data_IF_540158984678
#
_entry.id   IF_540158984678
#
_cell.length_a   1.000
_cell.length_b   1.000
_cell.length_c   1.000
_cell.angle_alpha   90.00
_cell.angle_beta   90.00
_cell.angle_gamma   90.00
#
_symmetry.space_group_name_H-M   'P 1'
#
loop_
_entity.id
_entity.type
_entity.pdbx_description
1 polymer ?
#
# COMPACT_ATOMS: atom_id res chain seq x y z
N UNK A 1 21.69 7.36 22.29
CA UNK A 1 21.35 6.00 21.91
C UNK A 1 20.48 5.80 22.86
N UNK A 2 19.32 4.97 22.09
CA UNK A 2 18.34 3.75 23.44
C UNK A 2 18.96 3.00 24.38
N UNK A 3 20.31 3.43 24.03
CA UNK A 3 21.11 1.99 24.93
C UNK A 3 22.40 2.15 24.92
N UNK A 4 23.38 2.27 25.75
CA UNK A 4 24.84 2.43 25.91
C UNK A 4 25.18 1.79 27.31
N UNK A 5 26.87 1.01 26.80
CA UNK A 5 27.38 0.18 27.87
C UNK A 5 28.04 1.20 28.56
N UNK A 6 28.13 1.13 29.79
CA UNK A 6 29.06 2.11 30.79
C UNK A 6 29.53 0.94 32.17
N UNK A 7 30.87 1.41 32.09
CA UNK A 7 31.66 0.63 33.17
C UNK A 7 30.25 -0.94 33.81
N UNK A 8 30.70 -1.77 32.04
CA UNK A 8 29.78 -3.30 32.66
C UNK A 8 28.32 -3.60 32.45
N UNK A 9 27.52 -1.75 32.83
CA UNK A 9 26.45 -2.29 32.96
C UNK A 9 25.65 -1.79 31.41
N UNK A 10 24.76 -2.44 30.91
CA UNK A 10 23.58 -1.42 30.04
C UNK A 10 22.72 -0.92 30.65
N UNK A 11 22.38 0.22 30.23
CA UNK A 11 21.46 0.97 30.89
C UNK A 11 20.49 1.54 29.24
N UNK A 12 19.24 1.23 29.21
CA UNK A 12 18.12 1.85 28.43
C UNK A 12 18.06 3.22 28.63
N UNK A 13 18.24 4.13 27.17
CA UNK A 13 17.69 5.52 28.00
C UNK A 13 16.22 5.77 27.26
N UNK A 14 15.14 5.95 27.61
CA UNK A 14 13.85 6.15 27.41
C UNK A 14 13.76 7.78 27.35
N UNK A 15 14.02 8.50 25.92
CA UNK A 15 13.46 9.51 25.87
C UNK A 15 11.55 9.66 25.51
N UNK A 16 11.17 10.20 26.21
CA UNK A 16 9.76 10.36 25.90
C UNK A 16 9.91 11.95 25.30
N UNK A 17 9.80 11.34 23.72
CA UNK A 17 9.41 13.06 22.78
C UNK A 17 8.18 12.79 22.79
N UNK A 18 7.51 14.04 22.88
CA UNK A 18 5.91 14.53 22.90
C UNK A 18 5.58 14.49 20.74
N UNK A 19 4.73 13.62 20.65
CA UNK A 19 4.48 13.45 19.12
C UNK A 19 3.40 15.00 19.17
N UNK A 20 3.80 15.37 17.53
CA UNK A 20 3.23 16.40 17.04
C UNK A 20 2.13 16.70 16.34
N UNK A 21 0.80 17.40 17.00
CA UNK A 21 -0.71 17.08 16.29
C UNK A 21 -0.38 17.83 15.02
N UNK A 22 -0.65 16.68 13.66
CA UNK A 22 -0.48 17.15 12.55
C UNK A 22 -1.91 17.61 11.61
N UNK A 23 -2.49 16.55 11.89
CA UNK A 23 -3.89 17.24 11.59
C UNK A 23 -4.84 16.94 12.49
N UNK A 24 -5.74 17.86 12.46
CA UNK A 24 -6.96 18.25 12.90
C UNK A 24 -8.28 17.50 12.24
N UNK A 25 -8.79 16.42 12.83
CA UNK A 25 -9.38 15.70 12.37
C UNK A 25 -11.05 15.86 13.01
N UNK A 26 -12.17 15.21 12.74
CA UNK A 26 -13.34 15.10 12.88
C UNK A 26 -13.47 14.19 14.05
N UNK A 27 -12.90 13.56 14.39
CA UNK A 27 -13.10 12.34 15.62
C UNK A 27 -11.91 12.33 16.29
N UNK A 28 -10.04 12.23 15.99
CA UNK A 28 -9.46 12.64 16.69
C UNK A 28 -8.05 12.69 16.22
N UNK A 29 -7.56 13.99 16.42
CA UNK A 29 -6.33 14.73 15.84
C UNK A 29 -5.00 13.49 15.47
N UNK A 30 -4.81 13.71 13.71
CA UNK A 30 -3.56 12.78 13.98
C UNK A 30 -2.41 13.32 14.18
N UNK A 31 -1.88 12.21 15.24
CA UNK A 31 -0.30 12.29 15.39
C UNK A 31 0.50 12.27 14.53
N UNK A 32 1.41 13.09 14.36
CA UNK A 32 3.14 12.35 14.35
C UNK A 32 4.06 12.37 15.67
N UNK A 33 4.39 10.86 15.45
CA UNK A 33 5.07 11.06 16.56
C UNK A 33 6.90 10.90 16.54
N UNK A 34 7.94 10.54 17.37
CA UNK A 34 9.34 10.87 17.30
C UNK A 34 9.78 9.93 16.02
N UNK A 35 10.38 10.39 15.28
CA UNK A 35 11.58 9.66 14.14
C UNK A 35 12.10 8.73 14.44
N UNK A 36 11.56 7.13 14.07
CA UNK A 36 12.85 6.06 14.16
C UNK A 36 13.71 6.20 13.14
N UNK A 37 15.02 6.59 13.69
CA UNK A 37 16.63 6.56 12.84
C UNK A 37 17.01 5.42 13.08
N UNK A 38 17.43 4.32 11.84
CA UNK A 38 17.57 3.09 11.59
C UNK A 38 19.15 3.04 11.28
N UNK A 39 20.02 2.39 11.59
CA UNK A 39 21.36 1.90 11.59
C UNK A 39 21.62 0.93 9.75
N UNK A 40 22.70 1.12 9.35
CA UNK A 40 23.17 0.32 8.33
C UNK A 40 22.97 -1.07 8.58
N UNK A 41 22.77 -1.70 9.26
CA UNK A 41 22.07 -3.07 9.75
C UNK A 41 20.63 -3.45 9.85
N UNK A 42 19.66 -1.99 9.42
CA UNK A 42 18.35 -1.81 9.26
C UNK A 42 17.83 -2.52 10.84
N UNK A 43 18.84 -2.27 12.09
CA UNK A 43 18.28 -2.25 13.26
C UNK A 43 18.11 -0.72 13.93
N UNK A 44 16.99 -0.21 14.38
CA UNK A 44 16.56 1.01 15.52
C UNK A 44 17.85 1.32 16.44
N UNK A 45 18.26 2.69 15.76
CA UNK A 45 19.62 3.26 16.56
C UNK A 45 19.37 4.30 17.81
N UNK A 46 18.04 5.06 17.12
CA UNK A 46 18.05 6.36 18.11
C UNK A 46 16.42 6.47 17.64
N UNK A 47 15.99 7.48 19.00
CA UNK A 47 14.64 7.99 18.41
C UNK A 47 15.01 9.26 18.15
N UNK A 48 14.28 10.43 17.90
CA UNK A 48 14.13 11.86 17.77
C UNK A 48 12.97 12.79 17.63
N UNK A 49 12.83 13.92 18.27
CA UNK A 49 11.69 14.68 17.81
C UNK A 49 11.71 14.75 16.41
N UNK A 50 10.28 14.55 15.77
CA UNK A 50 10.24 14.63 14.16
C UNK A 50 10.28 16.42 13.72
N UNK A 51 11.29 16.13 12.66
CA UNK A 51 11.32 17.48 11.55
C UNK A 51 10.09 17.97 11.91
N UNK A 52 9.78 19.69 11.82
CA UNK A 52 8.83 20.46 11.09
C UNK A 52 8.21 20.25 9.88
N UNK A 53 9.54 20.10 8.86
CA UNK A 53 9.48 20.37 7.52
C UNK A 53 9.03 18.23 7.38
N UNK A 54 8.96 17.32 8.03
CA UNK A 54 8.30 16.25 8.08
C UNK A 54 6.71 16.38 8.35
N UNK A 55 6.52 16.71 9.42
CA UNK A 55 5.00 16.82 10.20
C UNK A 55 4.60 17.77 8.98
N UNK A 56 5.19 19.44 8.33
CA UNK A 56 4.16 19.88 7.23
C UNK A 56 4.04 18.81 5.67
N UNK A 57 4.90 17.74 5.70
CA UNK A 57 5.23 16.95 4.03
C UNK A 57 4.55 15.91 4.49
N UNK A 58 3.87 15.40 5.86
CA UNK A 58 2.99 14.14 6.12
C UNK A 58 1.63 15.17 6.02
N UNK A 59 1.16 16.32 6.40
CA UNK A 59 0.33 17.33 6.17
C UNK A 59 -0.15 17.61 4.95
N UNK A 60 0.58 17.47 3.82
CA UNK A 60 0.67 17.97 2.95
C UNK A 60 0.09 16.56 1.81
N UNK A 61 0.65 15.32 2.16
CA UNK A 61 0.12 14.28 1.42
C UNK A 61 -1.40 13.71 2.21
N UNK A 62 -1.60 14.07 3.58
CA UNK A 62 -2.79 13.73 3.94
C UNK A 62 -4.00 14.53 3.04
N UNK A 63 -3.73 15.92 3.14
CA UNK A 63 -4.59 16.58 2.47
C UNK A 63 -4.62 16.90 0.75
N UNK A 64 -3.78 15.91 0.18
CA UNK A 64 -3.30 15.53 -1.15
C UNK A 64 -4.40 14.36 -1.39
N UNK A 65 -4.66 13.74 -0.40
CA UNK A 65 -5.49 12.42 -0.58
C UNK A 65 -7.25 12.68 -0.33
N UNK A 66 -7.33 13.77 0.95
CA UNK A 66 -8.49 14.33 0.71
C UNK A 66 -8.76 15.06 -0.11
N UNK A 67 -8.51 15.54 -1.24
CA UNK A 67 -8.43 16.44 -1.97
C UNK A 67 -8.86 15.64 -3.51
N UNK A 68 -7.95 14.57 -3.56
CA UNK A 68 -8.08 13.48 -4.77
C UNK A 68 -9.08 12.70 -4.32
N UNK A 69 -9.23 12.09 -3.37
CA UNK A 69 -10.27 10.91 -3.30
C UNK A 69 -10.79 11.08 -1.89
N UNK A 70 -11.96 11.94 -1.21
CA UNK A 70 -12.59 12.20 -0.31
C UNK A 70 -12.98 10.65 0.53
N UNK A 71 -13.34 9.23 0.04
CA UNK A 71 -14.16 8.83 0.38
C UNK A 71 -12.49 7.74 0.79
N UNK A 72 -11.82 7.52 0.52
CA UNK A 72 -10.42 6.83 0.65
C UNK A 72 -9.62 7.95 1.52
N UNK A 73 -9.78 9.24 2.29
CA UNK A 73 -9.31 9.90 2.70
C UNK A 73 -10.28 9.43 4.29
N UNK A 74 -11.38 9.21 4.23
CA UNK A 74 -12.47 9.47 5.06
C UNK A 74 -12.29 8.04 5.65
N UNK A 75 -11.87 6.30 4.82
CA UNK A 75 -10.87 5.29 5.82
C UNK A 75 -9.84 5.54 6.16
N UNK A 76 -8.77 6.39 5.77
CA UNK A 76 -7.73 6.90 6.07
C UNK A 76 -7.44 7.63 7.82
N UNK A 77 -8.77 8.89 8.00
CA UNK A 77 -9.15 8.86 8.92
C UNK A 77 -9.90 8.27 10.05
N UNK A 78 -10.43 7.80 9.53
CA UNK A 78 -11.52 6.59 10.53
C UNK A 78 -10.00 5.32 11.29
N UNK A 79 -9.32 5.18 10.53
CA UNK A 79 -8.27 3.71 10.66
C UNK A 79 -6.69 3.97 11.05
N UNK A 80 -6.23 5.41 10.60
CA UNK A 80 -4.70 6.07 10.87
C UNK A 80 -4.96 6.80 11.71
N UNK A 81 -4.70 6.86 13.31
CA UNK A 81 -4.86 7.89 13.95
C UNK A 81 -3.47 8.71 14.66
N UNK A 82 -2.17 7.98 14.36
CA UNK A 82 -0.75 7.90 14.87
C UNK A 82 0.25 7.39 13.71
N UNK A 83 0.95 8.45 12.94
CA UNK A 83 2.16 8.02 12.18
C UNK A 83 3.78 8.09 12.67
N UNK A 84 4.33 7.76 12.42
CA UNK A 84 5.70 7.51 12.84
C UNK A 84 6.28 6.98 11.46
N UNK A 85 7.39 8.63 11.58
CA UNK A 85 8.35 8.37 10.26
C UNK A 85 9.60 7.67 10.67
N UNK A 86 9.76 6.77 9.82
CA UNK A 86 11.02 6.13 10.20
C UNK A 86 12.18 6.46 9.14
N UNK A 87 13.45 7.19 9.54
CA UNK A 87 14.51 7.07 8.61
C UNK A 87 15.31 5.98 8.63
N UNK A 88 15.33 5.28 7.26
CA UNK A 88 16.16 4.20 7.15
C UNK A 88 16.26 3.86 5.76
N UNK A 89 17.25 3.61 5.29
CA UNK A 89 17.53 3.10 3.71
C UNK A 89 17.17 1.77 3.99
N UNK A 90 16.32 1.60 2.78
CA UNK A 90 15.44 -0.05 2.22
C UNK A 90 15.16 -0.40 3.22
N UNK A 91 14.40 0.07 4.21
CA UNK A 91 13.46 -0.32 5.23
C UNK A 91 12.15 0.24 4.53
N UNK A 92 11.07 -0.75 4.31
CA UNK A 92 9.85 -0.24 3.51
C UNK A 92 8.83 0.17 4.94
N UNK A 93 8.04 1.17 4.45
CA UNK A 93 6.70 1.33 5.60
C UNK A 93 6.38 0.14 5.88
N UNK A 94 5.64 -0.04 7.47
CA UNK A 94 4.75 -1.33 7.49
C UNK A 94 3.96 -0.70 8.74
N UNK A 95 3.47 -1.49 9.32
CA UNK A 95 1.99 -1.54 10.20
C UNK A 95 1.98 -2.83 10.56
N UNK A 96 1.65 -3.05 12.25
CA UNK A 96 1.42 -4.20 13.01
C UNK A 96 -0.06 -4.59 12.75
N UNK A 97 -0.62 -5.68 12.91
CA UNK A 97 -2.35 -6.60 13.10
C UNK A 97 -2.35 -5.87 14.45
N UNK A 98 -1.21 -5.99 15.74
CA UNK A 98 -1.70 -6.39 16.70
C UNK A 98 -1.79 -4.33 16.89
N UNK A 99 -1.60 -3.26 16.46
CA UNK A 99 -1.49 -1.81 16.76
C UNK A 99 -2.11 -1.48 15.52
N UNK A 100 -3.25 -1.37 15.70
CA UNK A 100 -4.67 -0.39 14.59
C UNK A 100 -4.19 1.03 15.03
N UNK A 101 -4.39 1.65 13.74
CA UNK A 101 -4.41 2.96 14.02
C UNK A 101 -2.96 3.38 14.03
N UNK A 102 -1.76 2.97 14.47
CA UNK A 102 -0.53 3.25 14.10
C UNK A 102 0.32 2.40 12.75
N UNK A 103 0.57 3.67 12.16
CA UNK A 103 1.60 3.66 10.68
C UNK A 103 2.84 4.04 10.97
N UNK A 104 4.15 3.12 10.67
CA UNK A 104 5.36 3.48 10.52
C UNK A 104 5.56 3.65 8.75
N UNK A 105 5.93 5.34 9.06
CA UNK A 105 6.28 5.56 7.28
C UNK A 105 7.54 5.54 6.95
N UNK A 106 7.93 5.37 6.20
CA UNK A 106 9.45 5.41 5.48
C UNK A 106 9.35 6.95 4.87
N UNK A 107 9.87 8.07 5.49
CA UNK A 107 10.15 9.23 5.22
C UNK A 107 11.24 9.29 4.06
N UNK A 108 11.85 8.40 4.34
CA UNK A 108 13.18 9.14 4.06
C UNK A 108 13.65 8.16 2.33
N UNK A 109 14.31 8.63 1.26
CA UNK A 109 14.72 8.52 0.19
C UNK A 109 13.45 7.91 -0.28
N UNK A 110 12.53 8.40 -0.02
CA UNK A 110 10.60 8.58 -0.52
C UNK A 110 10.30 10.13 -1.67
N UNK A 111 10.03 10.05 -2.48
CA UNK A 111 9.15 11.20 -2.78
C UNK A 111 7.89 11.41 -2.20
N UNK A 112 6.85 12.94 -2.64
CA UNK A 112 5.68 12.96 -2.32
C UNK A 112 5.17 12.10 -2.54
N UNK A 113 5.11 11.74 -3.68
CA UNK A 113 4.00 10.17 -4.68
C UNK A 113 4.12 8.98 -3.88
N UNK A 114 4.98 8.92 -3.76
CA UNK A 114 5.27 7.56 -2.86
C UNK A 114 4.89 8.04 -1.34
N UNK A 115 5.32 8.77 -0.71
CA UNK A 115 4.53 9.26 0.83
C UNK A 115 2.94 8.99 0.79
N UNK A 116 2.30 9.44 -0.08
CA UNK A 116 0.89 9.28 -0.48
C UNK A 116 0.56 7.61 -0.57
N UNK A 117 1.51 7.13 -1.69
CA UNK A 117 0.95 5.95 -1.80
C UNK A 117 1.19 5.21 -0.40
N UNK A 118 2.20 5.14 0.52
CA UNK A 118 2.72 4.65 1.16
C UNK A 118 1.60 5.06 2.80
N UNK A 119 1.20 6.03 2.80
CA UNK A 119 -0.08 6.49 3.99
C UNK A 119 -1.15 5.49 3.49
N UNK A 120 -1.97 4.92 2.17
CA UNK A 120 -3.02 4.42 1.80
C UNK A 120 -2.86 2.92 1.90
N UNK A 121 -1.61 2.80 1.69
CA UNK A 121 -1.05 0.98 1.53
C UNK A 121 -0.88 0.38 3.03
N UNK A 122 -0.23 1.93 4.21
CA UNK A 122 -0.66 1.33 5.44
C UNK A 122 -1.93 1.22 6.29
N UNK A 123 -2.83 2.13 5.83
CA UNK A 123 -4.06 1.96 6.07
C UNK A 123 -5.11 1.05 5.76
N UNK A 124 -4.72 0.99 4.35
CA UNK A 124 -5.05 -0.93 3.69
C UNK A 124 -4.94 -2.27 4.49
N UNK A 125 -3.81 -2.13 4.97
CA UNK A 125 -3.18 -3.24 5.92
C UNK A 125 -4.43 -2.90 7.12
N UNK A 126 -4.70 -1.83 7.57
CA UNK A 126 -5.84 -1.34 9.19
C UNK A 126 -6.92 -1.87 8.24
N UNK A 127 -7.13 -1.52 7.07
CA UNK A 127 -8.87 -1.90 6.82
C UNK A 127 -9.01 -3.08 6.81
N UNK A 128 -7.97 -3.94 5.76
CA UNK A 128 -8.08 -5.54 6.12
C UNK A 128 -8.12 -5.99 7.22
N UNK A 129 -7.08 -5.93 7.89
CA UNK A 129 -6.99 -6.57 9.49
C UNK A 129 -8.53 -6.05 10.47
N UNK A 130 -9.18 -4.80 10.09
CA UNK A 130 -10.70 -5.07 10.97
C UNK A 130 -11.01 -6.12 10.17
N UNK A 131 -11.37 -6.30 8.97
CA UNK A 131 -12.31 -7.27 8.62
C UNK A 131 -11.95 -8.91 8.71
N UNK A 132 -11.16 -9.26 8.88
CA UNK A 132 -10.11 -10.47 9.17
C UNK A 132 -10.04 -10.35 10.86
N UNK A 133 -10.68 -9.92 11.71
CA UNK A 133 -10.98 -9.70 12.78
C UNK A 133 -12.38 -10.13 12.56
N UNK A 134 -13.48 -9.69 12.41
CA UNK A 134 -14.84 -9.36 12.27
C UNK A 134 -15.70 -10.40 11.84
N UNK A 135 -14.66 -11.05 10.45
CA UNK A 135 -15.19 -12.29 9.10
C UNK A 135 -13.99 -13.42 8.83
N UNK A 136 -14.56 -14.20 9.00
CA UNK A 136 -14.17 -15.48 8.73
C UNK A 136 -13.97 -15.56 7.11
N UNK A 137 -12.28 -15.35 6.80
CA UNK A 137 -12.49 -14.76 5.49
C UNK A 137 -12.31 -16.61 4.58
N UNK A 138 -11.42 -17.48 5.24
CA UNK A 138 -11.07 -18.85 4.43
C UNK A 138 -11.95 -20.15 5.52
N UNK A 139 -11.65 -21.22 5.00
CA UNK A 139 -11.68 -22.24 5.14
C UNK A 139 -10.50 -23.64 5.89
N UNK A 140 -10.30 -23.24 7.13
CA UNK A 140 -8.95 -23.88 7.48
C UNK A 140 -7.61 -23.00 7.00
N UNK A 141 -6.54 -23.28 7.11
CA UNK A 141 -5.37 -22.44 7.16
C UNK A 141 -4.75 -22.06 6.09
N UNK A 142 -4.54 -23.12 4.97
CA UNK A 142 -4.64 -23.24 3.54
C UNK A 142 -2.93 -22.53 3.28
N UNK A 143 -1.67 -23.05 4.55
CA UNK A 143 -0.18 -21.97 3.92
C UNK A 143 0.54 -22.34 3.41
N UNK A 144 0.05 -23.98 2.08
CA UNK A 144 0.58 -24.12 0.89
C UNK A 144 1.38 -22.33 0.27
N UNK A 145 2.54 -22.40 -0.02
CA UNK A 145 2.59 -21.58 -1.02
C UNK A 145 2.48 -22.22 -2.56
N UNK A 146 1.50 -21.81 -3.06
CA UNK A 146 0.83 -22.00 -4.39
C UNK A 146 0.67 -21.13 -5.71
N UNK A 147 0.57 -19.51 -4.94
CA UNK A 147 -0.20 -18.90 -5.82
C UNK A 147 1.09 -18.02 -5.68
N UNK A 148 1.48 -17.25 -6.75
CA UNK A 148 2.22 -16.16 -8.00
C UNK A 148 2.04 -14.99 -6.96
N UNK A 149 2.80 -14.47 -6.31
CA UNK A 149 2.17 -12.77 -6.29
C UNK A 149 2.79 -11.82 -6.82
N UNK A 150 2.17 -10.88 -7.87
CA UNK A 150 3.21 -10.18 -8.70
C UNK A 150 4.24 -9.53 -8.05
N UNK A 151 3.77 -8.98 -6.92
CA UNK A 151 4.35 -7.60 -6.09
C UNK A 151 5.58 -8.44 -5.78
N UNK A 152 5.78 -9.40 -5.21
CA UNK A 152 6.97 -10.09 -4.27
C UNK A 152 7.88 -11.21 -5.49
N UNK A 153 6.84 -11.64 -6.65
CA UNK A 153 7.77 -12.70 -7.55
C UNK A 153 8.18 -13.60 -7.20
N UNK A 154 7.35 -13.74 -5.96
CA UNK A 154 7.42 -15.29 -5.00
C UNK A 154 6.06 -16.29 -4.85
N UNK A 155 5.76 -17.83 -4.89
CA UNK A 155 4.67 -18.53 -4.90
C UNK A 155 4.45 -17.78 -2.82
N UNK A 156 2.69 -17.97 -3.11
CA UNK A 156 2.28 -17.14 -1.23
C UNK A 156 1.26 -17.88 -0.92
N UNK A 157 0.61 -17.92 0.09
CA UNK A 157 -0.23 -19.14 0.73
C UNK A 157 -1.26 -17.71 0.43
N UNK A 158 -2.34 -18.18 0.68
CA UNK A 158 -3.70 -17.74 -0.46
C UNK A 158 -3.83 -16.39 0.59
N UNK A 159 -3.80 -16.58 2.25
CA UNK A 159 -3.97 -15.42 2.89
C UNK A 159 -2.91 -14.13 2.34
N UNK A 160 -2.02 -14.57 2.55
CA UNK A 160 -0.55 -13.67 0.99
C UNK A 160 -1.33 -13.18 0.46
N UNK A 161 -1.87 -13.47 -0.60
CA UNK A 161 -2.39 -13.49 -1.92
C UNK A 161 -3.46 -11.94 -1.71
N UNK A 162 -4.37 -12.71 -0.73
CA UNK A 162 -6.14 -11.86 -0.40
C UNK A 162 -5.19 -10.65 0.28
N UNK A 163 -4.34 -10.36 1.29
CA UNK A 163 -3.55 -9.27 1.92
C UNK A 163 -3.08 -8.21 1.03
N UNK A 164 -2.39 -9.12 -0.11
CA UNK A 164 -1.53 -8.12 -1.48
C UNK A 164 -2.75 -7.48 -2.26
N UNK A 165 -3.83 -8.54 -3.17
CA UNK A 165 -4.56 -7.90 -3.90
C UNK A 165 -5.39 -7.22 -3.22
N UNK A 166 -6.06 -7.16 -2.02
CA UNK A 166 -6.75 -6.12 -1.24
C UNK A 166 -5.82 -4.50 -1.35
N UNK A 167 -4.72 -5.08 -0.66
CA UNK A 167 -4.01 -3.34 -0.04
C UNK A 167 -3.89 -3.05 -1.72
N UNK A 168 -3.32 -3.49 -2.56
CA UNK A 168 -3.21 -3.11 -4.40
C UNK A 168 -4.22 -2.64 -4.47
N UNK A 169 -5.89 -3.23 -4.54
CA UNK A 169 -6.86 -2.62 -5.29
C UNK A 169 -7.00 -0.83 -4.33
N UNK A 170 -6.75 -0.54 -3.32
CA UNK A 170 -7.12 0.23 -2.55
C UNK A 170 -5.71 1.03 -3.23
N UNK A 171 -4.16 0.73 -3.70
CA UNK A 171 -3.65 1.64 -4.72
C UNK A 171 -3.88 1.86 -5.77
N UNK A 172 -4.56 0.86 -7.06
CA UNK A 172 -5.08 1.06 -7.67
C UNK A 172 -6.04 2.37 -8.15
N UNK A 173 -6.95 1.97 -6.84
CA UNK A 173 -8.10 3.38 -6.36
C UNK A 173 -7.51 4.68 -6.69
N UNK A 174 -6.58 4.64 -5.45
CA UNK A 174 -5.75 5.87 -5.09
C UNK A 174 -5.13 6.66 -6.57
N UNK A 175 -4.30 5.77 -7.42
CA UNK A 175 -3.52 6.10 -8.12
C UNK A 175 -4.49 6.75 -9.25
N UNK A 176 -5.68 6.10 -9.51
CA UNK A 176 -6.95 6.47 -10.41
C UNK A 176 -7.07 7.96 -10.07
N UNK A 177 -7.51 7.83 -9.00
CA UNK A 177 -7.89 9.38 -8.40
C UNK A 177 -6.97 9.82 -8.35
N UNK A 178 -5.86 9.82 -8.52
CA UNK A 178 -4.51 11.36 -7.96
C UNK A 178 -4.67 11.59 -9.87
N UNK A 179 -4.34 10.47 -10.84
CA UNK A 179 -4.45 10.62 -12.32
C UNK A 179 -5.68 12.28 -12.17
N UNK A 180 -6.86 11.20 -12.03
CA UNK A 180 -8.08 12.37 -12.52
C UNK A 180 -7.43 13.52 -11.85
N UNK A 181 -7.89 13.48 -10.82
CA UNK A 181 -7.69 14.99 -9.70
C UNK A 181 -6.14 15.96 -10.39
N UNK A 182 -5.36 15.26 -10.87
CA UNK A 182 -3.93 16.01 -11.74
C UNK A 182 -4.40 16.67 -12.79
N UNK A 183 -5.14 15.87 -13.68
CA UNK A 183 -5.64 15.88 -15.55
C UNK A 183 -6.63 16.80 -15.35
N UNK A 184 -7.63 17.37 -14.40
CA UNK A 184 -8.52 18.12 -14.50
C UNK A 184 -8.31 19.15 -14.69
N UNK A 185 -9.57 19.94 -14.54
CA UNK A 185 -9.48 21.59 -14.73
C UNK A 185 -9.06 22.11 -13.27
N UNK A 186 -7.86 23.32 -13.86
CA UNK A 186 -7.05 23.27 -12.45
C UNK A 186 -5.77 22.48 -11.78
N UNK A 187 -5.89 21.16 -12.53
CA UNK A 187 -5.43 20.12 -12.00
C UNK A 187 -3.36 20.39 -11.86
N UNK A 188 -2.98 21.11 -12.73
CA UNK A 188 -1.76 21.50 -12.88
C UNK A 188 -1.09 22.06 -11.53
N UNK A 189 -1.93 23.02 -11.40
CA UNK A 189 -1.42 24.24 -10.06
C UNK A 189 -1.80 23.55 -8.97
N UNK A 190 -2.83 22.88 -8.33
CA UNK A 190 -3.01 22.15 -7.04
C UNK A 190 -2.03 20.80 -7.49
N UNK A 191 -1.48 20.08 -7.95
CA UNK A 191 -0.73 19.47 -8.74
C UNK A 191 0.48 19.91 -7.66
N UNK A 192 1.36 21.00 -8.58
CA UNK A 192 2.49 21.47 -8.26
C UNK A 192 2.09 22.02 -6.94
N UNK A 193 0.91 22.22 -6.65
CA UNK A 193 1.23 22.78 -4.84
C UNK A 193 1.20 22.09 -3.76
N UNK A 194 0.75 20.52 -3.87
CA UNK A 194 0.94 19.17 -3.29
C UNK A 194 2.56 19.01 -3.27
N UNK A 195 3.12 19.79 -3.86
CA UNK A 195 4.96 19.34 -4.35
C UNK A 195 4.96 18.40 -5.37
N UNK A 196 3.97 18.05 -6.25
CA UNK A 196 4.17 16.86 -7.46
C UNK A 196 4.56 17.34 -8.70
N UNK A 197 5.49 16.72 -9.33
CA UNK A 197 5.86 17.57 -10.77
C UNK A 197 4.91 16.62 -11.84
N UNK A 198 5.20 17.05 -12.78
CA UNK A 198 4.76 16.46 -13.98
C UNK A 198 4.83 14.96 -14.36
N UNK A 199 6.00 14.47 -13.86
CA UNK A 199 6.38 13.19 -13.91
C UNK A 199 6.36 12.12 -12.91
N UNK A 200 5.71 12.91 -11.66
CA UNK A 200 5.08 12.08 -10.77
C UNK A 200 3.27 12.13 -11.56
N UNK A 201 3.06 13.15 -12.26
CA UNK A 201 1.23 12.49 -12.37
C UNK A 201 1.69 11.31 -13.64
N UNK A 202 2.71 11.30 -14.73
CA UNK A 202 2.46 9.94 -15.62
C UNK A 202 2.77 8.86 -14.42
N UNK A 203 3.71 8.63 -13.80
CA UNK A 203 3.84 7.70 -12.58
C UNK A 203 2.76 6.97 -12.04
N UNK A 204 1.72 8.32 -11.74
CA UNK A 204 0.52 7.71 -10.98
C UNK A 204 -0.15 7.40 -12.03
N UNK A 205 -0.69 7.57 -13.27
CA UNK A 205 -0.78 6.61 -14.32
C UNK A 205 -0.29 5.77 -14.76
N UNK A 206 1.07 5.56 -14.75
CA UNK A 206 1.32 4.06 -14.88
C UNK A 206 1.42 3.47 -13.73
N UNK A 207 1.31 3.60 -12.22
CA UNK A 207 1.31 2.86 -11.19
C UNK A 207 -0.34 2.58 -11.25
N UNK A 208 -1.29 2.93 -11.89
CA UNK A 208 -2.56 2.99 -12.20
C UNK A 208 -2.80 1.57 -12.69
N UNK A 209 -2.20 1.91 -13.79
CA UNK A 209 -2.37 0.53 -15.03
C UNK A 209 -1.33 -0.66 -14.13
N UNK A 210 -0.40 -0.37 -13.91
CA UNK A 210 0.55 -1.67 -13.25
C UNK A 210 -0.06 -2.56 -12.25
N UNK A 211 -1.00 -1.74 -11.27
CA UNK A 211 -1.54 -1.88 -10.02
C UNK A 211 -3.14 -2.73 -10.33
N UNK A 212 -3.57 -2.21 -11.78
CA UNK A 212 -4.95 -3.19 -12.10
C UNK A 212 -4.51 -4.83 -12.58
N UNK A 213 -3.11 -4.91 -13.74
CA UNK A 213 -2.71 -5.92 -14.67
C UNK A 213 -2.44 -6.56 -13.19
N UNK A 214 -1.71 -6.35 -12.01
CA UNK A 214 -1.08 -7.31 -11.01
C UNK A 214 -2.34 -7.67 -10.11
N UNK A 215 -3.22 -6.89 -10.23
CA UNK A 215 -4.83 -7.60 -9.00
C UNK A 215 -5.50 -8.03 -9.89
N UNK A 216 -5.85 -8.03 -10.97
CA UNK A 216 -6.58 -8.55 -12.06
C UNK A 216 -5.70 -10.28 -12.41
N UNK A 217 -4.19 -10.27 -12.00
CA UNK A 217 -3.86 -11.51 -11.96
C UNK A 217 -4.57 -11.78 -10.82
N UNK A 218 -4.21 -11.65 -9.76
CA UNK A 218 -4.15 -11.81 -8.54
C UNK A 218 -5.53 -12.74 -8.05
N UNK A 219 -6.81 -11.47 -8.47
CA UNK A 219 -8.06 -12.73 -8.44
C UNK A 219 -8.91 -13.28 -9.22
N UNK A 220 -7.61 -14.12 -10.27
CA UNK A 220 -8.10 -14.94 -10.81
C UNK A 220 -7.50 -16.25 -10.18
N UNK A 221 -6.39 -16.10 -9.54
CA UNK A 221 -6.25 -17.07 -8.29
C UNK A 221 -7.06 -17.22 -7.21
N UNK A 222 -7.50 -16.11 -6.55
CA UNK A 222 -8.32 -15.95 -5.35
C UNK A 222 -9.63 -16.41 -6.09
N UNK A 223 -10.28 -16.48 -7.38
CA UNK A 223 -11.24 -16.97 -7.73
C UNK A 223 -11.35 -18.41 -7.82
N UNK A 224 -9.98 -19.31 -8.60
CA UNK A 224 -9.69 -20.41 -8.65
C UNK A 224 -9.92 -20.72 -6.94
N UNK A 225 -9.34 -20.07 -5.80
CA UNK A 225 -9.07 -20.65 -4.64
C UNK A 225 -10.51 -20.76 -3.98
N UNK A 226 -11.48 -20.20 -4.68
CA UNK A 226 -13.00 -19.90 -4.25
C UNK A 226 -13.55 -21.14 -4.84
N UNK A 227 -13.40 -21.39 -6.40
CA UNK A 227 -14.42 -21.94 -7.27
C UNK A 227 -14.15 -23.39 -7.31
N UNK A 228 -12.68 -24.02 -7.28
CA UNK A 228 -12.06 -24.94 -7.50
C UNK A 228 -11.74 -25.68 -6.49
N UNK A 229 -11.14 -25.18 -5.45
CA UNK A 229 -10.74 -25.23 -3.97
C UNK A 229 -11.84 -25.53 -2.97
N UNK A 230 -12.34 -24.65 -2.93
CA UNK A 230 -13.35 -24.67 -1.62
C UNK A 230 -13.20 -23.59 -0.68
N UNK A 231 -11.77 -22.88 -1.01
CA UNK A 231 -10.95 -22.10 0.28
C UNK A 231 -11.40 -20.76 0.68
N UNK A 232 -12.32 -20.16 0.06
CA UNK A 232 -12.67 -19.35 0.67
C UNK A 232 -14.62 -19.70 1.75
N UNK A 233 -14.65 -18.44 2.05
CA UNK A 233 -15.78 -18.22 3.13
C UNK A 233 -16.40 -17.47 2.35
N UNK A 234 -17.86 -17.50 2.86
CA UNK A 234 -19.15 -16.89 1.89
C UNK A 234 -19.03 -15.18 1.99
N UNK A 235 -17.95 -14.86 3.04
CA UNK A 235 -17.46 -13.75 3.46
C UNK A 235 -16.18 -13.30 2.83
N UNK A 236 -15.36 -14.20 2.36
CA UNK A 236 -13.98 -14.26 1.53
C UNK A 236 -14.27 -14.06 0.24
N UNK A 237 -15.41 -15.03 -0.33
CA UNK A 237 -15.91 -14.79 -2.07
C UNK A 237 -17.01 -13.36 -1.83
N UNK A 238 -17.61 -12.35 -0.99
CA UNK A 238 -18.01 -11.70 -1.47
C UNK A 238 -16.95 -10.73 -1.15
N UNK A 239 -15.89 -10.49 -0.31
CA UNK A 239 -14.86 -9.51 -0.61
C UNK A 239 -13.97 -9.75 -2.19
N UNK A 240 -13.87 -10.74 -2.51
CA UNK A 240 -13.66 -11.14 -3.62
C UNK A 240 -14.24 -10.63 -5.46
N UNK A 241 -15.46 -10.50 -4.51
CA UNK A 241 -16.30 -9.74 -5.54
C UNK A 241 -16.17 -8.27 -5.29
N UNK A 242 -16.51 -7.73 -4.70
CA UNK A 242 -16.17 -6.27 -4.59
C UNK A 242 -15.18 -5.50 -4.58
N UNK A 243 -13.73 -6.70 -5.21
CA UNK A 243 -12.59 -6.47 -5.17
C UNK A 243 -12.35 -6.67 -7.05
N UNK A 244 -12.93 -7.13 -7.35
CA UNK A 244 -13.34 -7.37 -8.57
C UNK A 244 -13.84 -6.56 -9.50
N UNK A 245 -14.66 -6.11 -8.58
CA UNK A 245 -16.09 -4.90 -9.12
C UNK A 245 -15.23 -3.44 -9.15
N UNK A 246 -14.30 -3.31 -8.41
CA UNK A 246 -13.84 -2.25 -8.23
C UNK A 246 -12.30 -1.79 -8.83
N UNK A 247 -12.00 -3.00 -9.17
CA UNK A 247 -10.81 -3.07 -10.19
C UNK A 247 -11.36 -2.90 -11.90
N UNK A 248 -12.48 -3.41 -12.02
CA UNK A 248 -12.88 -3.21 -13.05
C UNK A 248 -13.60 -1.88 -13.48
N UNK A 249 -14.12 -1.19 -12.45
CA UNK A 249 -14.02 0.18 -12.79
C UNK A 249 -13.00 0.77 -12.77
N UNK A 250 -11.98 0.95 -12.21
CA UNK A 250 -11.23 1.37 -12.10
C UNK A 250 -10.35 0.77 -13.72
N UNK A 251 -9.86 0.01 -14.28
CA UNK A 251 -9.47 -0.34 -15.57
C UNK A 251 -10.41 0.23 -16.51
N UNK A 252 -11.95 0.01 -16.26
CA UNK A 252 -12.60 0.92 -17.37
C UNK A 252 -12.32 2.56 -17.89
N UNK A 253 -12.20 3.54 -16.54
CA UNK A 253 -11.47 4.83 -16.44
C UNK A 253 -9.99 5.26 -16.84
N UNK A 254 -9.41 4.00 -16.11
CA UNK A 254 -7.89 4.16 -16.47
C UNK A 254 -7.49 3.95 -18.33
N UNK A 255 -8.59 3.14 -18.56
CA UNK A 255 -8.26 3.41 -20.19
C UNK A 255 -7.39 4.02 -20.99
N UNK A 256 -7.92 5.45 -20.67
CA UNK A 256 -7.85 6.69 -20.64
C UNK A 256 -6.82 7.22 -20.73
N UNK A 257 -5.87 6.66 -20.08
CA UNK A 257 -4.19 7.14 -19.73
C UNK A 257 -3.38 6.17 -20.46
N UNK A 258 -3.90 4.86 -21.18
CA UNK A 258 -2.84 4.16 -20.76
C UNK A 258 -1.99 4.81 -22.76
N UNK A 259 -2.62 4.78 -23.43
CA UNK A 259 -2.35 5.83 -24.60
C UNK A 259 -1.19 6.47 -23.90
N UNK A 260 -0.75 6.98 -23.42
CA UNK A 260 -0.33 8.26 -22.67
C UNK A 260 0.83 8.23 -22.09
N UNK A 261 0.76 6.72 -20.97
CA UNK A 261 1.43 5.86 -20.00
C UNK A 261 2.40 5.23 -21.74
N UNK A 262 1.98 4.67 -22.42
CA UNK A 262 2.87 4.07 -23.77
C UNK A 262 3.37 4.65 -24.76
N UNK A 263 3.07 6.09 -24.62
CA UNK A 263 4.13 6.84 -25.71
C UNK A 263 5.35 7.54 -24.20
N UNK A 264 4.86 7.58 -22.93
CA UNK A 264 5.87 7.96 -22.16
C UNK A 264 7.03 7.12 -21.74
N UNK A 265 8.18 7.83 -20.94
CA UNK A 265 9.16 7.06 -20.42
C UNK A 265 8.67 5.72 -19.48
N UNK A 266 7.59 5.48 -19.11
CA UNK A 266 7.12 4.65 -18.31
C UNK A 266 6.53 3.49 -19.29
N UNK A 267 6.25 3.75 -20.68
CA UNK A 267 6.04 2.83 -21.56
C UNK A 267 6.64 1.30 -21.52
N UNK A 268 7.95 1.29 -21.70
CA UNK A 268 8.93 0.14 -21.53
C UNK A 268 8.54 -0.93 -20.26
N UNK A 269 8.39 0.07 -19.37
CA UNK A 269 8.55 -0.59 -17.41
C UNK A 269 6.91 -1.24 -17.97
N UNK A 270 5.92 -0.87 -18.27
CA UNK A 270 4.34 -1.52 -18.24
C UNK A 270 4.31 -2.64 -19.48
N UNK A 271 5.14 -2.17 -20.75
CA UNK A 271 5.03 -3.74 -21.52
C UNK A 271 5.72 -4.76 -20.90
N UNK A 272 7.15 -4.79 -20.00
CA UNK A 272 7.60 -5.92 -19.80
C UNK A 272 7.01 -6.34 -18.91
N UNK A 273 6.43 -5.58 -17.56
CA UNK A 273 5.10 -5.76 -16.42
C UNK A 273 4.32 -6.98 -17.01
N UNK A 274 3.92 -6.28 -18.01
CA UNK A 274 2.65 -7.57 -18.33
C UNK A 274 3.15 -8.54 -19.15
N UNK A 275 4.39 -8.89 -19.89
CA UNK A 275 5.03 -9.75 -19.85
C UNK A 275 5.89 -10.76 -18.84
N UNK A 276 5.81 -9.72 -17.91
CA UNK A 276 6.33 -10.69 -16.63
C UNK A 276 5.25 -11.41 -15.84
N UNK A 277 3.94 -10.90 -15.92
CA UNK A 277 2.74 -11.71 -15.78
C UNK A 277 2.19 -12.59 -16.56
N UNK A 278 2.57 -12.34 -17.69
CA UNK A 278 1.87 -13.48 -18.56
C UNK A 278 2.34 -14.32 -18.86
N UNK A 279 4.07 -14.40 -18.39
CA UNK A 279 5.02 -15.39 -18.09
C UNK A 279 4.64 -16.19 -16.70
N UNK A 280 4.47 -15.30 -15.59
CA UNK A 280 3.85 -16.03 -14.69
C UNK A 280 2.57 -16.85 -14.64
N UNK A 281 1.99 -15.82 -15.63
CA UNK A 281 0.69 -17.20 -15.54
C UNK A 281 0.52 -18.44 -16.59
N UNK A 282 1.95 -18.37 -17.54
CA UNK A 282 1.70 -19.79 -18.03
C UNK A 282 2.45 -20.75 -17.46
N UNK A 283 3.39 -20.09 -16.32
CA UNK A 283 4.50 -21.23 -15.04
C UNK A 283 4.03 -21.69 -13.94
N UNK A 284 2.60 -20.75 -13.29
CA UNK A 284 2.34 -20.36 -11.65
C UNK A 284 0.67 -20.81 -12.33
N UNK A 285 0.08 -20.42 -13.23
CA UNK A 285 -1.07 -20.15 -13.49
C UNK A 285 -2.03 -21.27 -13.13
N UNK A 286 -3.23 -21.44 -12.76
CA UNK A 286 -4.01 -21.57 -11.15
C UNK A 286 -3.49 -23.07 -11.37
N UNK A 287 -2.11 -23.40 -10.83
CA UNK A 287 -1.69 -24.17 -10.28
C UNK A 287 -1.16 -26.02 -11.92
N UNK A 288 -0.65 -26.49 -12.13
CA UNK A 288 -0.34 -27.67 -12.65
C UNK A 288 -1.10 -28.80 -12.35
N UNK A 289 -2.11 -28.81 -11.67
CA UNK A 289 -3.03 -29.75 -11.21
C UNK A 289 -4.57 -29.91 -11.46
N UNK A 290 -4.86 -29.65 -12.67
CA UNK A 290 -5.93 -30.84 -13.24
C UNK A 290 -4.69 -32.33 -13.98
N UNK A 291 -3.28 -31.99 -13.87
CA UNK A 291 -2.77 -32.57 -14.46
C UNK A 291 -1.58 -33.61 -12.90
N UNK A 292 -2.38 -33.62 -11.85
CA UNK A 292 -1.94 -34.64 -11.31
C UNK A 292 -3.26 -35.39 -11.02
N UNK A 293 -4.16 -35.69 -11.95
CA UNK A 293 -5.47 -36.72 -12.05
C UNK A 293 -4.80 -38.26 -12.16
N UNK A 294 -4.59 -38.17 -10.45
CA UNK A 294 -4.12 -39.81 -10.36
C UNK A 294 -4.58 -39.82 -8.54
#
# INVERSE_FOLDING_TARGET
>A
SVWSVGQGVAQWHWGCHAPAVAIQSNHEPVTIGPTLVYGKERQPKRVRSTDQRQVARIGCAWETIRLAWPDGHGVLALLTNRIIPLQAKGVVSFSYRHRPGLSFINCFDRDNLDLIDDLIHENSHHHLNLLLRKHVMYRGDHNQKIFYSPWRRTLRPLRGILHATFTFTMGALLFQHLALWGAGRHGSVRWKQAGLSRRDLQRACFRCLEEVESVRYSLLDLQYADKSLGWLTSAGEHLVRELLAAITDVERISTQFRHDVERSSFGPALRRHIKELQRARHTYGPIHASQSRS
#
